data_IF_108877442270
#
_entry.id   IF_108877442270
#
_cell.length_a   1.000
_cell.length_b   1.000
_cell.length_c   1.000
_cell.angle_alpha   90.00
_cell.angle_beta   90.00
_cell.angle_gamma   90.00
#
_symmetry.space_group_name_H-M   'P 1'
#
loop_
_entity.id
_entity.type
_entity.pdbx_description
1 polymer ?
#
# COMPACT_ATOMS: atom_id res chain seq x y z
N UNK A 1 -10.58 -2.58 1.55
CA UNK A 1 -10.99 -3.77 2.33
C UNK A 1 -9.20 -3.91 2.91
N UNK A 2 -9.80 -4.60 3.83
CA UNK A 2 -8.36 -4.69 5.18
C UNK A 2 -7.63 -6.30 4.53
N UNK A 3 -6.71 -6.00 3.42
CA UNK A 3 -5.88 -7.32 2.81
C UNK A 3 -4.71 -6.91 3.84
N UNK A 4 -3.97 -8.41 3.89
CA UNK A 4 -2.89 -8.59 4.98
C UNK A 4 -1.97 -9.57 3.88
N UNK A 5 -0.82 -8.78 3.49
CA UNK A 5 0.48 -9.10 2.93
C UNK A 5 1.40 -9.31 3.17
N UNK A 6 1.62 -9.15 4.65
CA UNK A 6 2.92 -9.57 5.69
C UNK A 6 4.01 -10.94 5.02
N UNK A 7 3.16 -11.25 4.23
CA UNK A 7 4.14 -12.64 3.62
C UNK A 7 4.07 -13.29 2.37
N UNK A 8 3.62 -11.89 1.45
CA UNK A 8 3.16 -12.07 -0.12
C UNK A 8 4.36 -11.59 -0.90
N UNK A 9 5.07 -12.61 -1.42
CA UNK A 9 6.07 -11.90 -2.80
C UNK A 9 5.00 -11.33 -3.84
N UNK A 10 5.12 -9.88 -3.54
CA UNK A 10 5.11 -8.84 -4.53
C UNK A 10 5.58 -8.62 -5.99
N UNK A 11 6.76 -9.32 -5.50
CA UNK A 11 7.93 -9.13 -7.06
C UNK A 11 7.45 -9.64 -8.47
N UNK A 12 7.21 -8.19 -8.88
CA UNK A 12 6.69 -8.54 -10.48
C UNK A 12 5.15 -8.61 -10.41
N UNK A 13 4.40 -8.37 -9.58
CA UNK A 13 3.26 -8.30 -9.28
C UNK A 13 2.35 -7.02 -10.05
N UNK A 14 1.67 -7.10 -11.10
CA UNK A 14 1.07 -6.16 -11.37
C UNK A 14 -0.40 -5.81 -10.42
N UNK A 15 -0.26 -4.25 -10.10
CA UNK A 15 -1.09 -4.21 -8.89
C UNK A 15 -1.76 -2.70 -9.19
N UNK A 16 -2.08 -2.58 -10.92
CA UNK A 16 -2.15 -1.26 -11.46
C UNK A 16 -3.83 -1.86 -11.22
N UNK A 17 -4.74 -0.42 -10.65
CA UNK A 17 -5.72 -0.46 -10.87
C UNK A 17 -6.63 -1.30 -9.10
N UNK A 18 -5.64 -1.85 -8.87
CA UNK A 18 -5.91 -2.86 -7.48
C UNK A 18 -6.29 -1.84 -6.33
N UNK A 19 -7.27 -1.52 -5.24
CA UNK A 19 -7.82 -1.32 -4.42
C UNK A 19 -6.91 -1.82 -2.91
N UNK A 20 -5.60 -1.01 -3.30
CA UNK A 20 -4.67 -1.58 -1.74
C UNK A 20 -5.59 -0.60 -0.43
N UNK A 21 -6.10 0.47 -0.17
CA UNK A 21 -6.36 0.46 0.99
C UNK A 21 -6.95 0.21 1.79
N UNK A 22 -6.09 0.25 2.76
CA UNK A 22 -6.23 0.11 4.15
C UNK A 22 -5.13 -1.82 4.42
N UNK A 23 -4.55 -2.19 3.32
CA UNK A 23 -3.74 -3.47 3.46
C UNK A 23 -2.67 -3.23 4.06
N UNK A 24 -2.00 -3.97 4.64
CA UNK A 24 -0.98 -3.96 4.99
C UNK A 24 -0.06 -4.65 4.17
N UNK A 25 1.11 -4.48 3.77
CA UNK A 25 2.17 -4.72 2.95
C UNK A 25 3.23 -5.72 3.61
N UNK A 26 3.91 -6.41 2.66
CA UNK A 26 4.93 -7.68 3.20
C UNK A 26 6.18 -6.50 4.28
N UNK A 27 6.39 -5.22 3.78
CA UNK A 27 7.39 -4.59 4.28
C UNK A 27 6.56 -3.82 6.08
N UNK A 28 5.85 -4.30 5.95
CA UNK A 28 4.74 -3.92 7.20
C UNK A 28 3.74 -2.47 7.14
N UNK A 29 4.16 -1.68 6.37
CA UNK A 29 3.20 -0.72 6.44
C UNK A 29 1.89 -0.84 5.47
N UNK A 30 0.99 0.09 6.94
CA UNK A 30 -0.51 0.02 6.11
C UNK A 30 -0.46 1.06 4.24
N UNK A 31 -0.69 0.76 3.31
CA UNK A 31 -1.19 2.05 2.41
C UNK A 31 -2.51 2.04 2.35
N UNK A 32 -2.54 3.29 2.99
CA UNK A 32 -3.12 4.40 2.93
C UNK A 32 -3.51 5.85 2.27
N UNK A 33 -4.46 5.89 1.48
CA UNK A 33 -4.40 6.91 1.01
C UNK A 33 -3.92 8.43 1.36
N UNK A 34 -4.31 8.16 2.70
CA UNK A 34 -4.04 9.80 3.68
C UNK A 34 -2.64 10.12 4.02
N UNK A 35 -1.61 8.74 3.80
CA UNK A 35 -0.28 9.40 3.51
C UNK A 35 0.38 9.77 2.43
N UNK A 36 -0.15 9.22 1.54
CA UNK A 36 0.72 9.73 0.10
C UNK A 36 0.51 11.17 0.03
N UNK A 37 -0.67 11.99 0.66
CA UNK A 37 -0.51 13.42 0.22
C UNK A 37 -0.07 14.14 1.33
N UNK A 38 0.45 13.29 2.57
CA UNK A 38 1.51 13.91 3.07
C UNK A 38 3.02 14.61 2.87
N UNK A 39 3.54 13.37 1.79
CA UNK A 39 4.75 13.90 1.32
C UNK A 39 4.48 15.06 0.24
N UNK A 40 3.17 15.45 -0.55
CA UNK A 40 3.49 16.55 -1.41
C UNK A 40 3.09 17.41 -0.57
N UNK A 41 2.74 18.07 0.11
CA UNK A 41 2.66 19.21 1.29
C UNK A 41 4.22 19.54 1.86
N UNK A 42 5.16 19.06 1.59
CA UNK A 42 6.39 19.65 2.28
C UNK A 42 7.16 19.67 0.91
N UNK A 43 6.69 20.30 -0.10
CA UNK A 43 7.51 21.18 -1.29
C UNK A 43 7.53 22.22 -1.12
#
# INVERSE_FOLDING_TARGET
GNANFNWANLKGANLEGANLKGAKMPDGRIHNDYLESANYLSA
#
